data_IF_298228228744
#
_entry.id   IF_298228228744
#
_cell.length_a   1.000
_cell.length_b   1.000
_cell.length_c   1.000
_cell.angle_alpha   90.00
_cell.angle_beta   90.00
_cell.angle_gamma   90.00
#
_symmetry.space_group_name_H-M   'P 1'
#
loop_
_entity.id
_entity.type
_entity.pdbx_description
1 polymer ?
#
# COMPACT_ATOMS: atom_id res chain seq x y z
N UNK A 1 -26.08 -2.76 26.88
CA UNK A 1 -26.48 -3.85 26.03
C UNK A 1 -27.51 -4.83 27.57
N UNK A 2 -27.12 -5.77 28.26
CA UNK A 2 -28.12 -6.58 29.17
C UNK A 2 -29.62 -5.70 29.36
N UNK A 3 -29.24 -4.72 29.69
CA UNK A 3 -30.47 -4.07 30.47
C UNK A 3 -31.60 -3.89 29.00
N UNK A 4 -31.06 -3.71 27.75
CA UNK A 4 -31.84 -3.52 26.67
C UNK A 4 -32.03 -4.71 25.81
N UNK A 5 -31.13 -5.97 25.94
CA UNK A 5 -31.41 -7.12 25.23
C UNK A 5 -32.53 -8.00 25.78
N UNK A 6 -32.09 -8.16 27.37
CA UNK A 6 -32.94 -8.78 28.22
C UNK A 6 -33.68 -8.29 29.13
N UNK A 7 -34.95 -7.46 28.68
CA UNK A 7 -34.97 -6.10 29.94
C UNK A 7 -36.16 -6.70 31.02
N UNK A 8 -36.46 -7.88 30.68
CA UNK A 8 -37.40 -8.67 31.59
C UNK A 8 -36.30 -9.51 32.92
N UNK A 9 -35.57 -10.09 32.47
CA UNK A 9 -34.61 -10.81 33.47
C UNK A 9 -34.07 -9.84 34.02
N UNK A 10 -33.32 -8.64 33.52
CA UNK A 10 -32.51 -7.26 34.22
C UNK A 10 -33.45 -6.75 34.93
N UNK A 11 -34.91 -6.41 35.10
CA UNK A 11 -35.68 -5.69 35.85
C UNK A 11 -35.84 -6.88 37.29
N UNK A 12 -36.27 -8.16 36.86
CA UNK A 12 -36.34 -9.39 37.61
C UNK A 12 -35.30 -9.49 38.38
N UNK A 13 -33.99 -9.23 38.23
CA UNK A 13 -32.20 -9.52 38.97
C UNK A 13 -32.46 -8.00 40.00
N UNK A 14 -32.53 -7.04 39.47
CA UNK A 14 -32.40 -5.73 40.19
C UNK A 14 -33.44 -5.33 41.30
N UNK A 15 -34.32 -6.26 40.78
CA UNK A 15 -35.26 -6.37 42.33
C UNK A 15 -35.04 -7.22 43.24
N UNK A 16 -34.97 -8.22 43.05
CA UNK A 16 -34.37 -9.35 44.04
C UNK A 16 -33.54 -8.80 44.61
N UNK A 17 -31.92 -8.02 43.74
CA UNK A 17 -31.25 -7.56 44.48
C UNK A 17 -31.15 -6.74 45.85
N UNK A 18 -32.39 -5.22 45.04
CA UNK A 18 -32.45 -4.33 46.08
C UNK A 18 -32.99 -4.40 47.26
N UNK A 19 -34.07 -5.78 47.25
CA UNK A 19 -34.94 -6.47 48.66
C UNK A 19 -33.65 -7.00 49.66
N UNK A 20 -32.31 -7.77 49.50
CA UNK A 20 -31.91 -8.19 50.16
C UNK A 20 -30.18 -7.04 50.35
N UNK A 21 -30.81 -5.75 49.64
CA UNK A 21 -29.25 -4.95 49.75
C UNK A 21 -28.53 -4.83 51.13
N UNK A 22 -29.69 -4.48 52.32
CA UNK A 22 -28.94 -4.08 53.48
C UNK A 22 -28.58 -4.94 54.24
N UNK A 23 -28.86 -6.42 54.56
CA UNK A 23 -28.59 -7.73 54.82
C UNK A 23 -27.30 -8.00 54.02
N UNK A 24 -27.01 -8.22 52.90
CA UNK A 24 -25.66 -8.39 52.06
C UNK A 24 -24.63 -7.11 52.67
N UNK A 25 -25.00 -5.43 52.70
CA UNK A 25 -24.06 -5.08 52.47
C UNK A 25 -23.25 -4.75 54.08
N UNK A 26 -24.60 -5.08 55.16
CA UNK A 26 -23.85 -5.48 56.72
C UNK A 26 -23.01 -6.49 56.88
N UNK A 27 -23.28 -7.99 55.99
CA UNK A 27 -22.43 -8.94 56.07
C UNK A 27 -21.22 -8.78 55.10
N UNK A 28 -20.99 -8.17 53.92
CA UNK A 28 -20.03 -8.05 53.41
C UNK A 28 -18.75 -7.27 54.17
N UNK A 29 -19.08 -6.59 55.30
CA UNK A 29 -18.95 -5.14 55.77
C UNK A 29 -18.01 -6.30 57.41
N UNK A 30 -18.62 -7.20 57.65
CA UNK A 30 -18.25 -7.61 58.83
C UNK A 30 -16.83 -8.38 58.50
N UNK A 31 -17.22 -9.52 57.08
CA UNK A 31 -16.66 -10.33 56.96
C UNK A 31 -15.32 -9.41 56.39
N UNK A 32 -15.14 -8.25 56.04
CA UNK A 32 -14.29 -7.11 55.30
C UNK A 32 -13.64 -6.86 56.58
N UNK A 33 -13.81 -6.92 57.54
CA UNK A 33 -13.40 -6.43 59.17
C UNK A 33 -12.56 -7.00 59.26
N UNK A 34 -13.10 -8.25 59.68
CA UNK A 34 -13.10 -9.54 59.98
C UNK A 34 -11.26 -10.34 59.27
N UNK A 35 -11.64 -10.50 58.13
CA UNK A 35 -10.40 -10.01 57.09
C UNK A 35 -9.27 -9.22 57.28
N UNK A 36 -9.53 -8.25 57.34
CA UNK A 36 -8.73 -6.70 57.52
C UNK A 36 -7.87 -6.69 58.51
N UNK A 37 -8.43 -7.32 59.93
CA UNK A 37 -8.18 -7.88 61.04
C UNK A 37 -7.03 -8.86 61.47
N UNK A 38 -7.16 -9.84 60.49
CA UNK A 38 -6.55 -11.54 60.58
C UNK A 38 -5.11 -11.02 59.42
N UNK A 39 -5.60 -10.42 58.66
CA UNK A 39 -4.23 -9.52 57.80
C UNK A 39 -3.31 -9.11 58.83
N UNK A 40 -3.74 -7.84 59.40
CA UNK A 40 -3.26 -7.18 60.06
C UNK A 40 -2.73 -7.61 61.24
N UNK A 41 -3.21 -8.55 61.98
CA UNK A 41 -2.45 -9.23 62.97
C UNK A 41 -1.47 -10.20 62.60
N UNK A 42 -1.53 -10.90 61.00
CA UNK A 42 -0.23 -11.31 60.31
C UNK A 42 0.88 -10.37 60.09
N UNK A 43 0.86 -9.14 60.42
CA UNK A 43 1.84 -7.76 60.09
C UNK A 43 1.85 -7.60 58.37
N UNK A 44 0.67 -8.38 57.82
CA UNK A 44 0.38 -7.91 56.49
C UNK A 44 -0.31 -6.79 56.19
N UNK A 45 0.49 -5.70 55.56
CA UNK A 45 -0.35 -4.39 55.28
C UNK A 45 -0.96 -4.72 53.97
N UNK A 46 -2.36 -4.51 53.80
CA UNK A 46 -3.32 -5.18 52.75
C UNK A 46 -4.77 -4.26 53.54
N UNK A 47 -5.12 -3.83 51.86
CA UNK A 47 -6.24 -3.17 51.87
C UNK A 47 -7.72 -3.83 51.52
N UNK A 48 -8.31 -4.25 52.00
CA UNK A 48 -9.59 -5.33 52.01
C UNK A 48 -10.81 -4.66 51.79
N UNK A 49 -11.60 -4.59 50.61
CA UNK A 49 -12.95 -4.11 49.85
C UNK A 49 -13.73 -4.75 49.54
N UNK A 50 -14.97 -4.57 49.50
CA UNK A 50 -15.89 -5.36 49.21
C UNK A 50 -15.80 -5.62 47.32
N UNK A 51 -16.36 -6.59 46.60
CA UNK A 51 -16.52 -6.39 45.35
C UNK A 51 -18.36 -6.44 44.82
N UNK A 52 -19.07 -5.72 44.61
CA UNK A 52 -20.06 -6.00 43.82
C UNK A 52 -19.98 -6.63 42.98
N UNK A 53 -21.14 -7.81 42.60
CA UNK A 53 -20.86 -8.00 41.16
C UNK A 53 -21.96 -7.63 40.21
N UNK A 54 -21.70 -7.43 39.12
CA UNK A 54 -22.36 -6.92 37.99
C UNK A 54 -23.28 -7.83 37.82
N UNK A 55 -24.44 -7.26 37.20
CA UNK A 55 -26.20 -8.05 37.14
C UNK A 55 -25.68 -8.88 36.13
N UNK A 56 -25.25 -8.51 35.02
CA UNK A 56 -24.87 -9.35 34.06
C UNK A 56 -24.26 -10.18 34.55
N UNK A 57 -23.50 -10.46 35.04
CA UNK A 57 -22.30 -11.53 35.44
C UNK A 57 -22.92 -12.59 36.48
N UNK A 58 -23.95 -11.86 36.97
CA UNK A 58 -25.01 -12.88 38.27
C UNK A 58 -25.73 -13.68 37.36
N UNK A 59 -26.36 -12.85 36.10
CA UNK A 59 -27.31 -13.77 35.05
C UNK A 59 -26.67 -14.52 34.14
N UNK A 60 -25.42 -14.10 33.77
CA UNK A 60 -24.31 -15.08 32.85
C UNK A 60 -23.72 -16.58 33.85
N UNK A 61 -23.68 -16.56 35.03
CA UNK A 61 -23.59 -17.67 36.17
C UNK A 61 -24.98 -18.26 36.15
N UNK A 62 -25.71 -17.33 36.29
CA UNK A 62 -27.39 -18.58 36.60
C UNK A 62 -27.55 -19.52 35.53
N UNK A 63 -27.54 -18.91 34.35
CA UNK A 63 -28.20 -19.33 32.97
C UNK A 63 -26.99 -20.56 32.97
N UNK A 64 -25.38 -20.64 33.00
CA UNK A 64 -24.73 -21.50 33.05
C UNK A 64 -24.35 -22.75 33.82
N UNK A 65 -24.45 -22.45 35.11
CA UNK A 65 -24.45 -23.27 36.21
C UNK A 65 -25.93 -24.38 36.13
N UNK A 66 -26.81 -23.38 35.64
CA UNK A 66 -28.61 -23.96 36.26
C UNK A 66 -29.15 -23.23 37.94
N UNK A 67 -28.44 -22.58 38.52
CA UNK A 67 -28.40 -22.15 40.04
C UNK A 67 -29.23 -21.22 40.26
N UNK A 68 -30.46 -21.85 41.35
CA UNK A 68 -31.42 -21.07 41.76
C UNK A 68 -30.51 -19.46 42.12
N UNK A 69 -31.52 -18.32 42.34
CA UNK A 69 -30.76 -17.01 42.59
C UNK A 69 -30.80 -16.84 43.77
N UNK A 70 -31.40 -17.87 44.41
CA UNK A 70 -30.57 -17.27 46.14
C UNK A 70 -29.43 -18.39 46.35
N UNK A 71 -28.90 -19.28 45.62
CA UNK A 71 -27.76 -19.71 45.36
C UNK A 71 -26.24 -18.96 45.06
N UNK A 72 -27.19 -18.21 43.90
CA UNK A 72 -25.69 -17.60 43.20
C UNK A 72 -25.84 -15.52 44.38
N UNK A 73 -26.75 -15.65 45.38
CA UNK A 73 -26.53 -14.03 46.33
C UNK A 73 -25.60 -14.97 47.37
N UNK A 74 -25.53 -16.01 47.40
CA UNK A 74 -24.94 -16.01 48.92
C UNK A 74 -23.35 -16.09 48.48
N UNK A 75 -22.66 -15.75 47.26
CA UNK A 75 -21.44 -15.72 47.13
C UNK A 75 -20.80 -14.37 47.07
N UNK A 76 -20.53 -13.40 48.54
CA UNK A 76 -19.66 -12.54 48.47
C UNK A 76 -18.36 -12.45 47.96
N UNK A 77 -17.87 -11.60 47.39
CA UNK A 77 -16.40 -11.01 47.32
C UNK A 77 -16.04 -9.92 47.85
N UNK A 78 -14.45 -10.50 48.19
CA UNK A 78 -13.68 -9.71 48.60
C UNK A 78 -12.83 -9.71 48.01
N UNK A 79 -11.93 -8.57 48.23
CA UNK A 79 -10.56 -8.06 46.57
C UNK A 79 -10.12 -7.51 48.10
N UNK A 80 -8.65 -8.10 47.97
CA UNK A 80 -7.65 -7.94 49.25
C UNK A 80 -6.38 -7.24 47.70
N UNK A 81 -5.83 -5.92 47.98
CA UNK A 81 -4.85 -4.97 47.81
C UNK A 81 -3.93 -5.24 48.52
N UNK A 82 -2.79 -5.66 47.79
CA UNK A 82 -1.10 -5.88 48.79
C UNK A 82 -0.45 -5.30 48.01
N UNK A 83 1.15 -4.46 48.64
CA UNK A 83 2.17 -3.99 47.75
C UNK A 83 2.95 -4.70 46.46
N UNK A 84 2.99 -6.18 47.19
CA UNK A 84 4.01 -6.33 46.01
C UNK A 84 3.17 -8.43 46.07
N UNK A 85 4.25 -9.12 44.88
CA UNK A 85 4.01 -10.66 44.70
C UNK A 85 3.58 -11.56 45.96
N UNK A 86 4.93 -11.20 46.63
CA UNK A 86 5.24 -12.16 47.58
C UNK A 86 4.24 -11.88 48.89
N UNK A 87 3.68 -11.06 48.70
CA UNK A 87 2.89 -10.32 49.72
C UNK A 87 1.66 -10.94 49.45
N UNK A 88 0.82 -10.87 48.03
CA UNK A 88 -0.31 -11.83 47.50
C UNK A 88 -0.07 -12.91 48.22
N UNK A 89 0.67 -13.83 48.13
CA UNK A 89 1.06 -15.21 48.44
C UNK A 89 0.60 -15.30 50.09
N UNK A 90 1.82 -14.26 50.97
CA UNK A 90 1.72 -14.54 52.26
C UNK A 90 0.02 -13.69 53.10
N UNK A 91 -0.52 -13.25 52.04
CA UNK A 91 -1.92 -12.99 52.65
C UNK A 91 -3.19 -14.29 52.05
N UNK A 92 -2.54 -15.10 51.05
CA UNK A 92 -3.38 -16.40 50.39
C UNK A 92 -3.04 -17.27 51.98
N UNK A 93 -1.93 -17.16 51.66
CA UNK A 93 -1.80 -18.23 53.07
C UNK A 93 -2.04 -18.16 54.57
N UNK A 94 -2.51 -16.69 54.67
CA UNK A 94 -3.11 -16.52 56.02
C UNK A 94 -4.19 -16.51 55.85
N UNK A 95 -4.57 -16.52 54.72
CA UNK A 95 -6.73 -16.79 54.21
C UNK A 95 -7.01 -18.16 54.71
N UNK A 96 -5.93 -18.93 54.29
CA UNK A 96 -6.37 -20.57 54.45
C UNK A 96 -5.54 -21.01 55.28
N UNK A 97 -5.03 -20.28 56.36
CA UNK A 97 -4.94 -20.64 57.66
C UNK A 97 -6.08 -20.64 58.40
N UNK A 98 -6.83 -19.27 58.61
CA UNK A 98 -7.75 -18.70 59.30
C UNK A 98 -8.80 -19.23 58.69
N UNK A 99 -9.11 -19.39 57.40
CA UNK A 99 -10.68 -20.40 57.00
C UNK A 99 -10.34 -21.37 55.87
N UNK A 100 -11.27 -21.78 55.99
CA UNK A 100 -10.96 -23.72 55.54
C UNK A 100 -10.88 -23.06 53.67
N UNK A 101 -10.60 -23.60 53.04
CA UNK A 101 -10.46 -23.34 51.43
C UNK A 101 -10.97 -24.61 51.01
N UNK A 102 -12.17 -24.25 50.28
CA UNK A 102 -12.88 -25.00 49.09
C UNK A 102 -12.73 -25.68 48.23
N UNK A 103 -12.16 -26.63 48.18
CA UNK A 103 -11.23 -27.81 47.14
C UNK A 103 -11.88 -27.30 45.64
N UNK A 104 -11.05 -27.60 45.05
CA UNK A 104 -11.22 -26.93 43.30
C UNK A 104 -11.34 -25.20 42.76
N UNK A 105 -11.72 -24.67 44.07
CA UNK A 105 -11.89 -23.53 44.27
C UNK A 105 -10.87 -22.29 44.09
N UNK A 106 -10.00 -23.15 43.56
CA UNK A 106 -8.63 -22.12 43.79
C UNK A 106 -7.40 -21.73 42.13
N UNK A 107 -7.43 -20.85 41.90
CA UNK A 107 -6.87 -20.24 40.60
C UNK A 107 -5.76 -19.06 41.19
N UNK A 108 -4.24 -19.32 40.69
CA UNK A 108 -3.28 -18.69 40.70
C UNK A 108 -3.15 -17.81 39.06
N UNK A 109 -4.01 -16.68 38.85
CA UNK A 109 -3.66 -16.29 37.56
C UNK A 109 -2.67 -14.88 37.63
N UNK A 110 -1.81 -14.94 38.55
CA UNK A 110 -0.53 -14.36 38.59
C UNK A 110 0.45 -15.33 38.39
N UNK A 111 0.78 -16.75 38.07
CA UNK A 111 1.76 -17.34 37.28
C UNK A 111 0.99 -17.57 35.82
N UNK A 112 0.00 -18.01 36.23
CA UNK A 112 -0.72 -17.93 34.73
C UNK A 112 -1.71 -17.21 34.57
N UNK A 113 -1.16 -15.89 33.60
CA UNK A 113 -2.08 -14.92 33.32
C UNK A 113 -3.46 -15.18 32.34
N UNK A 114 -4.65 -14.66 32.52
CA UNK A 114 -5.54 -15.02 31.35
C UNK A 114 -5.00 -14.06 30.00
N UNK A 115 -5.32 -14.82 29.08
CA UNK A 115 -5.49 -13.88 28.01
C UNK A 115 -5.17 -12.75 27.83
N UNK A 116 -6.08 -12.00 28.23
CA UNK A 116 -5.82 -10.52 28.47
C UNK A 116 -4.98 -9.57 29.41
N UNK A 117 -4.44 -10.56 29.60
CA UNK A 117 -2.94 -9.85 30.70
C UNK A 117 -3.78 -9.77 32.47
N UNK A 118 -5.28 -9.94 32.45
CA UNK A 118 -5.71 -10.59 34.27
C UNK A 118 -4.74 -11.00 34.82
N UNK A 119 -4.32 -10.71 36.06
CA UNK A 119 -3.59 -10.95 37.13
C UNK A 119 -4.00 -10.85 38.58
N UNK A 120 -4.45 -12.22 39.13
CA UNK A 120 -5.12 -11.74 40.79
C UNK A 120 -4.92 -13.50 41.08
N UNK A 121 -4.81 -13.78 42.65
CA UNK A 121 -5.20 -15.08 43.15
C UNK A 121 -6.67 -15.06 43.66
N UNK A 122 -7.13 -15.81 42.86
CA UNK A 122 -8.80 -16.29 43.13
C UNK A 122 -9.09 -17.30 44.36
N UNK A 123 -9.28 -17.24 45.46
CA UNK A 123 -9.58 -18.66 46.42
C UNK A 123 -11.19 -18.38 46.83
N UNK A 124 -11.90 -19.56 46.94
CA UNK A 124 -12.96 -19.55 47.63
C UNK A 124 -12.63 -20.60 49.58
N UNK A 125 -12.95 -19.43 50.47
CA UNK A 125 -13.06 -19.89 51.95
C UNK A 125 -14.10 -20.09 52.66
N UNK A 126 -14.30 -20.81 53.19
CA UNK A 126 -15.92 -20.98 54.09
C UNK A 126 -15.20 -19.67 55.52
N UNK A 127 -16.50 -18.71 55.58
CA UNK A 127 -16.64 -17.98 57.12
C UNK A 127 -16.94 -18.64 57.91
N UNK A 128 -16.98 -18.43 59.37
CA UNK A 128 -17.93 -19.08 60.03
C UNK A 128 -18.35 -17.62 60.73
N UNK A 129 -20.41 -17.92 60.88
CA UNK A 129 -20.70 -17.00 61.34
C UNK A 129 -20.64 -16.62 62.95
N UNK A 130 -20.46 -15.37 63.45
CA UNK A 130 -20.02 -14.62 64.91
C UNK A 130 -21.36 -14.72 65.28
N UNK A 131 -22.26 -14.58 64.87
CA UNK A 131 -23.72 -14.55 65.15
C UNK A 131 -24.85 -15.95 65.41
N UNK A 132 -24.35 -16.84 66.24
CA UNK A 132 -24.76 -18.10 66.92
C UNK A 132 -25.90 -19.16 66.12
N UNK A 133 -26.23 -18.90 64.71
CA UNK A 133 -27.01 -19.65 64.00
C UNK A 133 -26.52 -20.99 63.81
N UNK A 134 -26.62 -22.26 64.75
CA UNK A 134 -26.16 -23.32 64.80
C UNK A 134 -26.37 -24.26 63.43
N UNK A 135 -25.53 -23.81 62.52
CA UNK A 135 -25.32 -24.46 60.97
C UNK A 135 -24.22 -24.99 60.68
N UNK A 136 -23.84 -26.31 60.54
CA UNK A 136 -22.37 -27.24 60.55
C UNK A 136 -21.57 -26.62 58.89
N UNK A 137 -21.72 -25.45 58.53
CA UNK A 137 -21.45 -24.95 57.46
C UNK A 137 -21.02 -23.33 56.79
N UNK A 138 -19.92 -22.90 57.40
CA UNK A 138 -19.67 -21.74 56.95
C UNK A 138 -20.05 -21.51 55.59
N UNK A 139 -20.08 -19.74 55.72
CA UNK A 139 -20.58 -18.90 54.43
C UNK A 139 -19.56 -19.07 53.43
N UNK A 140 -19.94 -19.43 52.40
CA UNK A 140 -18.80 -19.21 51.02
C UNK A 140 -18.23 -18.04 50.47
N UNK A 141 -17.21 -17.39 50.89
CA UNK A 141 -16.69 -16.00 50.54
C UNK A 141 -15.81 -16.38 49.04
N UNK A 142 -15.94 -15.54 48.08
CA UNK A 142 -14.50 -15.75 46.86
C UNK A 142 -13.65 -14.76 47.41
N UNK A 143 -12.37 -14.90 47.36
CA UNK A 143 -11.09 -13.55 47.92
C UNK A 143 -10.02 -13.63 46.76
N UNK A 144 -9.97 -12.44 46.46
CA UNK A 144 -8.87 -11.66 45.52
C UNK A 144 -8.21 -11.24 45.88
N UNK A 145 -7.10 -11.80 45.75
CA UNK A 145 -5.77 -11.13 46.10
C UNK A 145 -4.61 -10.61 45.05
N UNK A 146 -4.62 -9.54 45.24
CA UNK A 146 -3.41 -8.95 43.94
C UNK A 146 -2.84 -7.51 44.59
N UNK A 147 -2.13 -7.24 43.52
CA UNK A 147 -1.12 -6.35 43.80
C UNK A 147 -2.12 -4.83 43.53
N UNK A 148 -1.18 -3.36 43.65
CA UNK A 148 -1.94 -2.69 43.06
C UNK A 148 -2.28 -2.00 41.71
N UNK A 149 -0.59 -2.45 41.30
CA UNK A 149 -0.55 -2.57 39.61
C UNK A 149 -1.77 -3.39 39.16
N UNK A 150 -1.44 -5.06 39.36
CA UNK A 150 -2.56 -5.73 38.80
C UNK A 150 -3.55 -5.28 38.99
N UNK A 151 -4.70 -4.78 40.54
CA UNK A 151 -6.15 -4.14 40.25
C UNK A 151 -6.13 -3.15 39.17
N UNK A 152 -5.50 -1.56 39.05
CA UNK A 152 -5.39 -0.82 38.26
C UNK A 152 -5.55 -1.98 36.64
N UNK A 153 -4.18 -2.58 36.39
CA UNK A 153 -4.73 -3.29 35.19
C UNK A 153 -6.09 -3.97 34.91
N UNK A 154 -6.70 -4.25 35.72
CA UNK A 154 -8.04 -5.44 35.60
C UNK A 154 -9.36 -4.71 36.02
N UNK A 155 -9.40 -3.34 36.10
CA UNK A 155 -10.13 -2.45 36.05
C UNK A 155 -10.19 -1.48 34.94
N UNK A 156 -8.77 -0.88 34.30
CA UNK A 156 -8.74 -0.02 33.29
C UNK A 156 -7.90 -0.39 31.93
N UNK A 157 -7.45 -1.98 32.18
CA UNK A 157 -7.26 -3.03 30.86
C UNK A 157 -5.88 -2.59 30.23
N UNK A 158 -5.31 -1.88 29.61
CA UNK A 158 -4.31 -1.52 28.87
C UNK A 158 -4.02 -0.30 29.01
N UNK A 159 -5.57 0.64 29.18
CA UNK A 159 -5.50 2.03 29.25
C UNK A 159 -5.32 2.69 30.53
N UNK A 160 -4.95 1.77 31.59
CA UNK A 160 -4.23 1.97 33.08
C UNK A 160 -2.68 2.21 32.74
N UNK A 161 -1.73 0.98 31.98
CA UNK A 161 -0.52 1.62 31.79
C UNK A 161 -0.15 2.69 30.91
N UNK A 162 -1.38 3.61 30.10
CA UNK A 162 -0.47 4.77 29.66
C UNK A 162 -0.72 5.77 30.75
N UNK A 163 -1.76 6.14 31.34
CA UNK A 163 -2.17 6.60 32.66
C UNK A 163 -0.64 6.89 33.68
N UNK A 164 -0.25 5.64 33.69
CA UNK A 164 0.74 5.54 35.25
C UNK A 164 1.89 6.08 34.32
N UNK A 165 2.00 5.75 33.39
CA UNK A 165 3.70 5.66 33.04
C UNK A 165 3.93 7.52 31.98
N UNK A 166 2.53 8.06 31.69
CA UNK A 166 2.79 9.62 31.83
C UNK A 166 2.86 10.43 32.85
N UNK A 167 2.31 9.84 34.22
CA UNK A 167 2.88 10.61 35.28
C UNK A 167 4.03 10.27 35.98
N UNK A 168 4.82 9.20 35.66
CA UNK A 168 6.11 8.61 35.97
C UNK A 168 7.07 9.49 35.52
N UNK A 169 7.21 10.56 34.47
CA UNK A 169 7.91 10.75 33.92
C UNK A 169 8.58 12.66 34.19
N UNK A 170 7.84 12.93 35.36
CA UNK A 170 8.73 14.13 35.95
C UNK A 170 9.70 13.78 37.67
N UNK A 171 10.54 13.35 36.75
CA UNK A 171 11.48 12.81 37.77
C UNK A 171 12.92 12.47 37.25
N UNK A 172 13.71 13.69 36.48
CA UNK A 172 14.92 13.40 36.69
C UNK A 172 15.72 12.93 35.04
N UNK A 173 16.58 13.92 34.46
CA UNK A 173 17.63 14.27 33.69
C UNK A 173 17.76 12.66 32.53
N UNK A 174 18.21 13.39 31.64
CA UNK A 174 18.70 12.53 30.67
C UNK A 174 18.40 11.87 29.06
N UNK A 175 18.60 12.93 27.95
CA UNK A 175 18.63 12.51 27.01
C UNK A 175 18.76 11.58 26.13
N UNK A 176 18.77 9.94 26.54
CA UNK A 176 18.88 9.20 26.06
C UNK A 176 17.89 8.06 25.85
N UNK A 177 16.63 8.35 26.53
CA UNK A 177 15.50 7.44 27.42
C UNK A 177 13.95 7.37 26.29
N UNK A 178 14.22 8.51 25.36
CA UNK A 178 13.24 8.54 24.39
C UNK A 178 13.09 7.29 23.27
N UNK A 179 14.16 6.75 23.09
CA UNK A 179 14.11 5.70 21.67
C UNK A 179 13.73 4.27 22.71
N UNK A 180 13.99 4.00 24.02
CA UNK A 180 13.69 2.93 24.58
C UNK A 180 12.41 2.91 25.19
N UNK A 181 11.76 4.47 25.18
CA UNK A 181 10.40 4.62 25.97
C UNK A 181 9.73 4.45 25.06
N UNK A 182 9.70 5.20 23.47
CA UNK A 182 9.07 4.99 22.39
C UNK A 182 8.79 3.36 21.60
N UNK A 183 9.85 2.62 21.77
CA UNK A 183 9.89 1.64 21.64
C UNK A 183 9.08 0.36 22.85
N UNK A 184 9.22 0.74 23.71
CA UNK A 184 8.39 -0.47 25.01
C UNK A 184 7.13 0.07 24.92
N UNK A 185 6.48 1.12 24.35
CA UNK A 185 5.13 1.94 24.22
C UNK A 185 4.60 1.78 22.68
N UNK A 186 5.46 1.42 21.57
CA UNK A 186 5.13 0.76 20.62
C UNK A 186 5.14 -0.55 20.80
N UNK A 187 5.10 -1.61 21.41
CA UNK A 187 5.58 -2.92 22.16
C UNK A 187 3.88 -3.13 22.63
N UNK A 188 3.88 -2.57 23.57
CA UNK A 188 2.60 -2.51 24.49
C UNK A 188 1.33 -2.01 23.79
N UNK A 189 1.42 -1.30 22.59
CA UNK A 189 0.50 -0.82 21.93
C UNK A 189 -0.04 -2.18 20.46
N UNK A 190 1.04 -2.87 19.94
CA UNK A 190 1.40 -4.28 19.54
C UNK A 190 0.72 -5.51 20.30
N UNK A 191 1.07 -5.45 21.72
CA UNK A 191 0.69 -6.37 22.63
C UNK A 191 -0.68 -6.27 22.66
N UNK A 192 -1.77 -4.92 22.81
CA UNK A 192 -2.53 -4.85 22.91
C UNK A 192 -3.77 -5.16 21.78
N UNK A 193 -3.25 -4.44 20.26
CA UNK A 193 -4.13 -4.89 19.32
C UNK A 193 -4.22 -6.31 18.76
N UNK A 194 -2.40 -7.01 18.99
CA UNK A 194 -2.79 -8.73 18.88
C UNK A 194 -3.73 -9.35 19.59
N UNK A 195 -3.89 -8.79 20.75
CA UNK A 195 -4.78 -9.34 21.52
C UNK A 195 -6.58 -9.28 21.18
N UNK A 196 -6.43 -7.64 20.96
CA UNK A 196 -8.00 -7.90 20.04
C UNK A 196 -8.05 -8.29 18.79
N UNK A 197 -7.02 -8.41 18.16
CA UNK A 197 -7.01 -9.62 16.51
C UNK A 197 -7.32 -10.78 17.13
N UNK A 198 -6.37 -11.64 18.01
CA UNK A 198 -6.77 -12.38 18.39
C UNK A 198 -8.12 -12.73 18.88
N UNK A 199 -9.04 -12.30 19.55
CA UNK A 199 -10.23 -12.26 20.23
C UNK A 199 -11.12 -11.88 18.93
N UNK A 200 -10.63 -11.31 17.83
CA UNK A 200 -11.80 -11.73 16.48
C UNK A 200 -12.02 -13.08 16.04
N UNK A 201 -10.55 -13.30 15.99
CA UNK A 201 -10.31 -14.93 15.34
C UNK A 201 -10.89 -16.00 16.31
N UNK A 202 -11.30 -15.52 17.54
CA UNK A 202 -11.86 -16.47 18.59
C UNK A 202 -13.35 -16.41 18.44
N UNK A 203 -13.99 -15.18 18.14
CA UNK A 203 -15.23 -14.65 17.63
C UNK A 203 -15.66 -14.87 16.51
N UNK A 204 -14.94 -15.15 15.08
CA UNK A 204 -15.16 -15.58 13.91
C UNK A 204 -15.39 -17.00 14.05
N UNK A 205 -14.03 -17.67 14.81
CA UNK A 205 -13.77 -18.90 14.39
C UNK A 205 -15.35 -19.94 15.31
N UNK A 206 -15.90 -19.44 16.21
CA UNK A 206 -17.44 -19.54 16.59
C UNK A 206 -18.41 -19.66 15.81
N UNK A 207 -18.23 -18.65 14.90
CA UNK A 207 -19.21 -18.09 14.03
C UNK A 207 -19.33 -19.30 12.67
N UNK A 208 -18.02 -19.95 12.40
CA UNK A 208 -17.69 -20.98 11.42
C UNK A 208 -18.88 -22.01 11.29
N UNK A 209 -19.11 -22.47 12.99
CA UNK A 209 -20.33 -23.68 12.94
C UNK A 209 -21.64 -23.26 12.32
N UNK A 210 -21.73 -22.20 12.18
CA UNK A 210 -23.33 -21.75 11.18
C UNK A 210 -23.57 -21.24 10.15
N UNK A 211 -22.89 -21.20 9.65
CA UNK A 211 -23.16 -20.65 7.98
C UNK A 211 -22.62 -21.44 6.59
N UNK A 212 -23.38 -22.72 6.41
CA UNK A 212 -23.27 -23.01 5.38
C UNK A 212 -24.85 -22.91 4.51
N UNK A 213 -24.60 -21.78 4.22
CA UNK A 213 -25.66 -21.27 3.01
C UNK A 213 -25.27 -20.06 2.28
N UNK A 214 -24.84 -20.34 1.05
CA UNK A 214 -24.17 -19.12 0.10
C UNK A 214 -24.65 -17.63 -0.32
N UNK A 215 -24.32 -16.91 -0.35
CA UNK A 215 -24.99 -15.93 -0.56
C UNK A 215 -23.64 -14.70 -1.18
N UNK A 216 -23.06 -14.66 -2.48
CA UNK A 216 -22.41 -13.20 -2.95
C UNK A 216 -22.79 -11.91 -2.65
N UNK A 217 -21.72 -11.43 -1.86
CA UNK A 217 -21.71 -9.73 -1.44
C UNK A 217 -19.94 -9.91 -1.20
N UNK A 218 -19.52 -9.22 -2.66
CA UNK A 218 -18.38 -8.45 -2.42
C UNK A 218 -17.42 -9.07 -1.68
N UNK A 219 -16.00 -8.53 -2.36
CA UNK A 219 -14.70 -9.04 -1.03
C UNK A 219 -15.34 -9.18 0.54
N UNK A 220 -15.36 -10.61 0.66
CA UNK A 220 -15.37 -11.02 2.00
C UNK A 220 -14.04 -9.84 2.69
N UNK A 221 -14.80 -9.57 3.93
CA UNK A 221 -13.81 -8.50 5.08
C UNK A 221 -12.56 -9.47 5.44
N UNK A 222 -12.94 -11.00 5.35
CA UNK A 222 -11.35 -11.88 5.61
C UNK A 222 -10.09 -12.01 4.96
N UNK A 223 -10.15 -11.05 3.99
CA UNK A 223 -8.81 -10.78 2.83
C UNK A 223 -8.03 -9.32 3.21
N UNK A 224 -7.93 -9.14 4.89
CA UNK A 224 -7.26 -8.38 5.13
C UNK A 224 -6.12 -8.48 6.23
N UNK A 225 -4.62 -8.17 6.30
CA UNK A 225 -3.93 -8.13 7.21
C UNK A 225 -3.34 -7.25 8.04
N UNK A 226 -3.49 -6.60 8.73
CA UNK A 226 -2.82 -5.60 9.49
C UNK A 226 -1.12 -6.02 10.35
N UNK A 227 -0.46 -4.94 9.65
CA UNK A 227 1.04 -5.44 10.04
C UNK A 227 1.64 -4.13 10.79
N UNK A 228 2.37 -3.39 11.34
CA UNK A 228 3.20 -3.36 11.85
C UNK A 228 4.30 -2.72 11.61
N UNK A 229 4.80 -1.08 11.86
CA UNK A 229 5.73 -0.93 11.29
C UNK A 229 7.18 -0.94 12.48
N UNK A 230 8.09 -0.69 12.31
CA UNK A 230 9.07 -0.46 13.34
C UNK A 230 8.86 0.25 14.54
N UNK A 231 7.91 1.74 14.18
CA UNK A 231 7.43 2.36 15.13
C UNK A 231 5.83 2.15 15.61
N UNK A 232 5.79 1.07 15.54
CA UNK A 232 4.09 0.44 15.96
C UNK A 232 2.61 1.03 15.11
N UNK A 233 3.39 2.03 13.96
CA UNK A 233 1.88 1.74 13.28
C UNK A 233 1.61 0.81 12.66
N UNK A 234 0.45 0.83 12.76
CA UNK A 234 -0.29 0.14 11.62
C UNK A 234 -0.81 -0.02 10.63
N UNK A 235 -0.64 -0.69 9.97
CA UNK A 235 -1.02 -0.71 8.53
C UNK A 235 -1.94 -2.07 7.79
N UNK A 236 -2.53 -1.36 7.17
CA UNK A 236 -3.18 -2.59 6.52
C UNK A 236 -2.96 -3.31 5.17
N UNK A 237 -3.30 -4.37 5.10
CA UNK A 237 -2.43 -4.73 3.57
C UNK A 237 -3.97 -5.81 3.14
N UNK A 238 -3.66 -6.29 1.51
CA UNK A 238 -5.04 -7.34 1.57
C UNK A 238 -4.07 -8.83 2.01
N UNK A 239 -4.33 -9.63 2.10
CA UNK A 239 -4.44 -11.35 2.67
C UNK A 239 -3.18 -11.37 1.27
N UNK A 240 -2.17 -11.98 2.01
CA UNK A 240 -0.74 -12.80 0.98
C UNK A 240 -0.05 -11.57 0.34
N UNK A 241 -0.02 -10.30 1.43
CA UNK A 241 0.41 -9.46 0.71
C UNK A 241 2.18 -9.57 1.16
N UNK A 242 3.11 -8.69 0.03
CA UNK A 242 4.44 -8.96 0.69
C UNK A 242 5.09 -7.75 1.60
N UNK A 243 6.26 -8.14 1.76
CA UNK A 243 7.16 -6.89 2.53
C UNK A 243 7.04 -6.21 1.33
N UNK A 244 7.73 -6.37 -0.15
CA UNK A 244 7.55 -5.39 -0.85
C UNK A 244 6.26 -4.49 -1.25
N UNK A 245 5.10 -4.95 -0.92
CA UNK A 245 3.87 -4.25 -0.97
C UNK A 245 3.71 -3.35 0.91
N UNK A 246 4.25 -3.37 1.26
CA UNK A 246 4.66 -2.71 2.53
C UNK A 246 4.95 -1.56 2.40
N UNK A 247 6.29 -1.99 1.29
CA UNK A 247 6.88 -0.97 1.41
C UNK A 247 6.30 0.64 0.39
N UNK A 248 5.83 -0.47 -0.49
CA UNK A 248 5.04 0.78 -1.75
C UNK A 248 4.00 1.04 -0.99
N UNK A 249 3.34 0.88 -0.11
CA UNK A 249 2.43 1.48 0.77
C UNK A 249 2.87 2.32 1.71
N UNK A 250 3.69 2.11 2.37
CA UNK A 250 4.78 3.08 3.21
C UNK A 250 4.89 4.57 2.17
N UNK A 251 5.66 4.14 1.55
CA UNK A 251 6.15 5.24 0.09
C UNK A 251 5.94 4.76 -1.05
N UNK A 252 6.32 5.28 -2.23
CA UNK A 252 6.54 5.03 -3.52
C UNK A 252 8.04 4.50 -3.61
N UNK A 253 9.01 5.76 -3.19
CA UNK A 253 10.19 5.67 -3.63
C UNK A 253 11.08 4.85 -2.33
N UNK A 254 10.54 4.11 -1.48
CA UNK A 254 10.66 3.37 -0.44
C UNK A 254 10.67 2.01 -1.01
N UNK A 255 9.57 1.78 -1.79
CA UNK A 255 8.99 0.63 -2.25
C UNK A 255 10.17 0.19 -3.58
N UNK A 256 10.72 1.27 -4.03
CA UNK A 256 11.33 1.77 -5.21
C UNK A 256 13.30 0.93 -4.82
N UNK A 257 13.44 0.89 -3.55
CA UNK A 257 14.40 1.31 -3.51
C UNK A 257 14.77 -0.07 -2.45
N UNK A 258 13.29 -1.02 -2.24
CA UNK A 258 13.51 -1.84 -0.88
C UNK A 258 14.38 -3.19 -1.23
N UNK A 259 15.35 -3.70 -1.22
CA UNK A 259 16.24 -4.60 -1.02
C UNK A 259 16.27 -5.70 -0.08
N UNK A 260 15.86 -5.92 0.92
CA UNK A 260 15.66 -7.11 1.86
C UNK A 260 14.28 -5.92 2.71
N UNK A 261 13.73 -7.45 3.77
CA UNK A 261 13.04 -7.24 4.75
C UNK A 261 13.27 -8.07 5.74
N UNK A 262 12.98 -7.29 7.09
CA UNK A 262 12.99 -8.27 8.27
C UNK A 262 11.41 -8.34 8.79
N UNK A 263 11.23 -9.47 9.83
CA UNK A 263 10.04 -9.97 9.58
C UNK A 263 10.09 -9.99 11.33
N UNK A 264 9.56 -9.35 12.18
CA UNK A 264 9.67 -9.77 14.21
C UNK A 264 10.92 -9.87 14.18
N UNK A 265 12.02 -8.93 13.60
CA UNK A 265 13.55 -9.03 13.46
C UNK A 265 14.48 -9.72 12.51
N UNK A 266 14.08 -11.23 12.36
CA UNK A 266 14.71 -12.07 11.26
C UNK A 266 14.44 -11.64 9.91
N UNK A 267 15.85 -11.50 8.87
CA UNK A 267 15.18 -11.51 7.79
C UNK A 267 14.65 -12.04 7.02
N UNK A 268 13.96 -11.94 6.14
CA UNK A 268 13.35 -12.65 5.21
C UNK A 268 13.27 -13.04 3.64
N UNK A 269 13.12 -13.50 3.06
CA UNK A 269 13.26 -13.18 1.16
C UNK A 269 11.91 -12.52 0.90
N UNK A 270 11.90 -11.30 0.31
CA UNK A 270 11.17 -10.43 -0.62
C UNK A 270 9.69 -11.01 -0.96
N UNK A 271 9.69 -11.90 -1.19
CA UNK A 271 8.33 -13.13 -1.66
C UNK A 271 7.62 -13.69 -0.62
N UNK A 272 7.77 -13.89 0.80
CA UNK A 272 7.60 -13.98 1.76
C UNK A 272 5.95 -13.70 2.35
N UNK A 273 4.99 -14.39 2.21
CA UNK A 273 3.54 -13.33 2.61
C UNK A 273 3.38 -13.23 3.74
N UNK A 274 2.86 -12.28 4.50
CA UNK A 274 2.88 -11.27 5.57
C UNK A 274 1.57 -11.95 6.59
N UNK A 275 2.00 -11.87 7.85
CA UNK A 275 0.59 -12.47 8.06
C UNK A 275 0.96 -11.33 9.59
N UNK A 276 -1.35 -11.42 9.84
CA UNK A 276 -1.12 -10.30 11.09
C UNK A 276 -0.88 -10.37 12.06
N UNK A 277 -0.46 -8.91 12.50
CA UNK A 277 0.29 -8.77 13.59
C UNK A 277 2.13 -9.01 13.86
N UNK A 278 2.03 -9.08 12.44
CA UNK A 278 3.95 -8.81 12.55
C UNK A 278 4.54 -8.21 12.10
N UNK A 279 5.69 -7.19 12.68
CA UNK A 279 6.31 -6.15 12.91
C UNK A 279 7.35 -5.94 11.44
N UNK A 280 7.59 -5.57 10.77
CA UNK A 280 7.62 -5.00 9.25
C UNK A 280 9.01 -4.26 9.17
N UNK A 281 9.97 -4.48 9.01
CA UNK A 281 10.86 -3.29 8.97
C UNK A 281 11.96 -3.36 7.73
N UNK A 282 11.78 -2.54 6.75
CA UNK A 282 12.11 -2.72 5.20
C UNK A 282 13.77 -2.09 5.18
N UNK A 283 14.59 -3.03 4.55
CA UNK A 283 15.85 -2.43 4.24
C UNK A 283 15.71 -1.84 2.86
N UNK A 284 16.12 -0.53 2.96
CA UNK A 284 16.28 -0.09 1.40
C UNK A 284 17.45 0.39 1.09
N UNK A 285 18.21 -0.06 -0.04
CA UNK A 285 19.48 0.79 -0.39
C UNK A 285 19.52 2.57 -0.90
N UNK A 286 20.46 3.06 -1.11
CA UNK A 286 20.89 4.46 -1.29
C UNK A 286 20.58 5.00 -2.57
N UNK A 287 21.08 3.80 -3.25
CA UNK A 287 20.80 3.89 -4.70
C UNK A 287 20.41 2.37 -5.33
N UNK A 288 19.60 2.89 -6.42
CA UNK A 288 19.03 1.46 -7.58
C UNK A 288 17.61 1.76 -7.32
N UNK A 289 16.94 0.51 -8.46
CA UNK A 289 15.68 0.64 -8.59
C UNK A 289 14.96 -0.63 -8.53
N UNK A 290 13.63 -0.66 -8.72
CA UNK A 290 13.20 -2.01 -8.36
C UNK A 290 13.42 -2.87 -9.82
N UNK A 291 13.65 -4.33 -9.06
CA UNK A 291 14.02 -5.37 -10.66
C UNK A 291 12.45 -5.64 -11.06
N UNK A 292 12.13 -6.11 -12.37
CA UNK A 292 11.58 -6.64 -13.41
C UNK A 292 10.77 -7.54 -13.14
N UNK A 293 11.52 -8.57 -12.05
CA UNK A 293 11.29 -9.83 -11.88
C UNK A 293 10.05 -9.74 -10.65
N UNK A 294 10.05 -8.27 -10.10
CA UNK A 294 8.87 -8.27 -9.11
C UNK A 294 7.67 -8.10 -10.16
N UNK A 295 7.49 -7.96 -11.45
CA UNK A 295 6.31 -7.98 -12.54
C UNK A 295 6.03 -9.36 -12.67
N UNK A 296 7.17 -10.41 -12.24
CA UNK A 296 6.16 -11.61 -12.87
C UNK A 296 5.39 -12.53 -11.62
N UNK A 297 4.23 -12.62 -12.25
CA UNK A 297 3.19 -13.34 -11.13
C UNK A 297 3.72 -14.30 -10.49
N UNK A 298 4.47 -15.29 -11.26
CA UNK A 298 4.63 -16.55 -10.71
C UNK A 298 5.51 -16.18 -9.46
N UNK A 299 6.47 -15.48 -9.84
CA UNK A 299 7.94 -15.24 -8.53
C UNK A 299 6.72 -14.83 -7.16
N UNK A 300 6.10 -14.13 -7.73
CA UNK A 300 5.43 -14.12 -6.17
C UNK A 300 5.40 -12.62 -4.92
N UNK A 301 7.20 -11.82 -5.63
CA UNK A 301 7.12 -10.71 -4.91
C UNK A 301 5.90 -9.61 -4.37
N UNK A 302 5.48 -9.20 -5.93
CA UNK A 302 4.00 -8.29 -5.45
C UNK A 302 2.73 -8.98 -6.01
N UNK A 303 1.95 -8.49 -4.83
CA UNK A 303 0.61 -9.40 -4.98
C UNK A 303 -0.57 -7.82 -5.28
N UNK A 304 0.00 -7.16 -4.80
CA UNK A 304 -0.94 -5.74 -4.68
C UNK A 304 -0.51 -5.45 -6.08
N UNK A 305 -2.05 -4.66 -6.92
CA UNK A 305 -2.25 -4.72 -8.34
C UNK A 305 -1.56 -3.06 -8.47
N UNK A 306 -2.02 -2.36 -7.29
CA UNK A 306 -1.15 -0.67 -6.95
C UNK A 306 0.21 -0.63 -6.87
N UNK A 307 0.65 -1.62 -6.21
CA UNK A 307 2.50 -1.51 -6.17
C UNK A 307 3.00 -1.76 -7.54
N UNK A 308 1.97 -2.95 -8.41
CA UNK A 308 2.49 -3.51 -9.76
C UNK A 308 2.28 -2.37 -10.67
N UNK A 309 1.44 -1.39 -10.84
CA UNK A 309 1.36 -0.08 -11.40
C UNK A 309 2.71 1.02 -10.94
N UNK A 310 2.82 1.16 -10.21
CA UNK A 310 4.17 2.04 -9.88
C UNK A 310 5.35 1.42 -10.33
N UNK A 311 5.61 0.23 -9.90
CA UNK A 311 6.80 -0.56 -10.80
C UNK A 311 7.09 -0.78 -12.15
N UNK A 312 6.08 -0.56 -12.84
CA UNK A 312 5.78 -0.22 -14.29
C UNK A 312 5.59 1.10 -14.58
N UNK A 313 5.66 2.08 -13.87
CA UNK A 313 5.33 3.61 -14.45
C UNK A 313 6.49 3.53 -13.96
N UNK A 314 7.39 3.47 -13.20
CA UNK A 314 8.92 3.31 -12.94
C UNK A 314 9.55 3.46 -14.17
N UNK A 315 9.52 2.09 -14.70
CA UNK A 315 10.37 1.30 -16.27
C UNK A 315 9.75 2.48 -17.47
N UNK A 316 8.88 2.68 -17.17
CA UNK A 316 8.11 3.13 -18.76
C UNK A 316 8.73 4.58 -18.24
N UNK A 317 8.45 5.34 -17.47
CA UNK A 317 9.29 6.81 -17.17
C UNK A 317 10.94 6.62 -17.57
N UNK A 318 11.31 5.70 -17.13
CA UNK A 318 12.74 5.18 -17.22
C UNK A 318 13.93 5.10 -18.90
N UNK A 319 12.11 4.04 -19.63
CA UNK A 319 12.35 4.10 -20.86
C UNK A 319 11.61 5.13 -21.75
N UNK A 320 11.25 6.04 -21.65
CA UNK A 320 10.88 7.29 -21.80
C UNK A 320 11.77 8.08 -21.51
N UNK A 321 12.39 8.32 -20.62
CA UNK A 321 13.80 9.29 -20.77
C UNK A 321 14.88 8.69 -21.45
N UNK A 322 15.10 7.89 -21.56
CA UNK A 322 15.82 6.78 -22.66
C UNK A 322 15.99 7.04 -24.21
N UNK A 323 14.42 6.93 -24.51
CA UNK A 323 14.52 7.40 -25.78
C UNK A 323 14.34 9.12 -25.83
N UNK A 324 13.89 10.08 -25.19
CA UNK A 324 13.98 11.16 -25.27
C UNK A 324 15.54 11.44 -25.67
N UNK A 325 16.53 11.03 -24.58
CA UNK A 325 18.03 10.96 -25.04
C UNK A 325 18.48 10.69 -25.96
N UNK A 326 17.77 9.85 -26.71
CA UNK A 326 18.03 9.15 -28.42
C UNK A 326 17.55 9.56 -29.21
N UNK A 327 16.64 10.45 -28.64
CA UNK A 327 15.95 11.50 -30.32
C UNK A 327 16.86 12.58 -30.01
N UNK A 328 17.20 13.46 -29.16
CA UNK A 328 17.99 14.51 -28.53
C UNK A 328 19.07 14.25 -29.35
N UNK A 329 20.14 13.30 -28.99
CA UNK A 329 21.17 13.15 -29.52
C UNK A 329 20.87 13.03 -31.37
N UNK A 330 19.91 12.25 -31.77
CA UNK A 330 19.57 11.78 -33.25
C UNK A 330 19.68 13.83 -33.90
N UNK A 331 18.71 14.55 -33.14
CA UNK A 331 18.43 15.92 -33.30
C UNK A 331 19.86 16.26 -33.43
N UNK A 332 20.62 16.86 -32.72
CA UNK A 332 21.87 17.71 -32.27
C UNK A 332 22.64 17.12 -33.35
N UNK A 333 22.92 15.70 -33.40
CA UNK A 333 24.16 15.49 -34.56
C UNK A 333 23.28 15.66 -35.61
N UNK A 334 22.03 15.56 -35.89
CA UNK A 334 22.00 16.57 -37.59
C UNK A 334 21.78 17.57 -37.71
N UNK A 335 21.73 18.62 -36.47
CA UNK A 335 22.00 20.27 -36.51
C UNK A 335 23.02 20.56 -36.56
N UNK A 336 23.98 19.86 -35.78
CA UNK A 336 25.81 19.81 -36.13
C UNK A 336 26.30 19.38 -37.69
N UNK A 337 25.39 18.16 -38.41
CA UNK A 337 25.38 18.13 -39.69
C UNK A 337 25.54 19.11 -40.88
N UNK A 338 24.33 19.92 -40.39
CA UNK A 338 23.57 21.10 -41.06
C UNK A 338 24.23 22.68 -40.65
N UNK A 339 25.04 22.25 -40.17
CA UNK A 339 25.84 23.30 -39.22
C UNK A 339 24.97 24.89 -38.60
N UNK A 340 23.64 24.13 -37.81
CA UNK A 340 22.67 24.51 -37.40
C UNK A 340 22.61 24.25 -35.72
N UNK A 341 23.85 24.52 -35.08
CA UNK A 341 24.13 24.07 -33.63
C UNK A 341 23.24 25.87 -32.37
N UNK A 342 23.01 27.08 -33.17
CA UNK A 342 22.49 28.04 -32.62
C UNK A 342 21.35 28.08 -32.10
N UNK A 343 20.31 27.53 -33.15
CA UNK A 343 19.09 27.22 -32.63
C UNK A 343 18.98 26.52 -31.17
N UNK A 344 17.87 27.13 -30.85
CA UNK A 344 16.78 26.68 -29.71
C UNK A 344 16.20 25.87 -29.64
N UNK A 345 16.19 24.40 -28.91
CA UNK A 345 15.43 23.37 -29.60
C UNK A 345 13.77 23.56 -29.57
N UNK A 346 13.56 24.32 -28.40
CA UNK A 346 12.28 24.22 -28.40
C UNK A 346 11.55 25.42 -29.56
N UNK A 347 12.24 26.36 -29.92
CA UNK A 347 12.03 26.93 -31.24
C UNK A 347 11.41 26.17 -32.72
N UNK A 348 12.57 25.43 -32.44
CA UNK A 348 12.41 23.75 -33.71
C UNK A 348 11.77 23.09 -33.20
N UNK A 349 11.08 22.58 -32.11
CA UNK A 349 10.04 21.85 -32.01
C UNK A 349 8.46 22.93 -31.70
N UNK A 350 8.59 23.98 -31.67
CA UNK A 350 7.10 25.11 -32.06
C UNK A 350 7.27 24.89 -33.47
N UNK A 351 8.54 25.33 -34.69
CA UNK A 351 8.11 25.54 -35.62
C UNK A 351 7.65 23.88 -36.62
N UNK A 352 7.79 22.86 -35.65
CA UNK A 352 7.65 21.51 -36.22
C UNK A 352 5.96 21.37 -35.46
N UNK A 353 5.63 22.27 -35.08
CA UNK A 353 4.17 21.99 -34.12
C UNK A 353 4.22 21.31 -32.71
N UNK A 354 5.56 20.76 -32.28
CA UNK A 354 5.40 20.50 -31.27
C UNK A 354 4.84 20.95 -29.66
N UNK A 355 4.94 20.61 -28.33
CA UNK A 355 4.42 21.61 -27.44
C UNK A 355 6.00 21.90 -26.86
N UNK A 356 6.97 21.41 -26.66
CA UNK A 356 8.41 21.92 -26.57
C UNK A 356 9.59 20.65 -27.05
N UNK A 357 10.64 20.74 -26.96
CA UNK A 357 12.03 20.37 -27.23
C UNK A 357 11.31 19.03 -27.16
N UNK A 358 11.27 18.26 -25.83
CA UNK A 358 11.09 16.94 -25.26
C UNK A 358 10.06 16.50 -26.16
N UNK A 359 9.36 16.55 -26.45
CA UNK A 359 7.93 15.64 -27.33
C UNK A 359 8.70 15.67 -28.53
N UNK A 360 9.22 16.09 -29.00
CA UNK A 360 9.69 16.12 -30.44
C UNK A 360 10.70 15.27 -30.59
N UNK A 361 11.95 15.32 -29.43
CA UNK A 361 12.36 14.38 -28.67
C UNK A 361 12.17 12.77 -28.55
N UNK A 362 10.97 12.71 -28.48
CA UNK A 362 9.99 11.59 -27.38
C UNK A 362 9.68 11.08 -29.04
N UNK A 363 9.05 11.74 -29.78
CA UNK A 363 8.42 11.15 -31.47
C UNK A 363 9.48 10.60 -32.48
N UNK A 364 10.83 11.39 -32.44
CA UNK A 364 11.65 10.78 -33.36
C UNK A 364 12.82 10.20 -32.49
N UNK A 365 12.61 9.63 -31.03
CA UNK A 365 13.30 8.68 -30.67
C UNK A 365 12.94 7.40 -31.01
N UNK A 366 11.07 7.52 -30.96
CA UNK A 366 10.39 6.38 -31.10
C UNK A 366 10.37 5.93 -32.91
N UNK A 367 11.07 6.95 -33.82
CA UNK A 367 10.88 6.87 -35.16
C UNK A 367 9.81 7.14 -35.69
N UNK A 368 8.93 7.41 -34.99
CA UNK A 368 7.43 7.93 -35.36
C UNK A 368 7.55 9.56 -36.46
N UNK A 369 8.66 10.39 -36.27
CA UNK A 369 8.91 11.19 -37.17
C UNK A 369 10.22 11.59 -37.72
N UNK A 370 10.08 11.46 -39.31
CA UNK A 370 11.72 11.54 -39.72
C UNK A 370 12.19 12.27 -39.74
N UNK A 371 13.69 12.20 -39.67
CA UNK A 371 14.81 13.23 -39.32
C UNK A 371 14.75 14.16 -41.01
N UNK A 372 14.32 13.41 -41.95
CA UNK A 372 14.24 13.98 -43.03
C UNK A 372 13.10 15.32 -43.41
N UNK A 373 12.13 15.01 -42.31
CA UNK A 373 11.62 16.10 -41.70
C UNK A 373 11.71 17.64 -41.68
N UNK A 374 12.58 17.32 -40.35
CA UNK A 374 13.47 18.84 -39.63
C UNK A 374 14.40 18.79 -41.27
N UNK A 375 15.45 17.99 -41.66
CA UNK A 375 16.07 18.64 -43.08
C UNK A 375 15.14 19.53 -44.19
N UNK A 376 14.35 19.30 -44.29
CA UNK A 376 13.40 19.98 -45.22
C UNK A 376 13.32 21.62 -44.41
N UNK A 377 12.90 21.42 -43.04
CA UNK A 377 12.97 22.76 -42.85
C UNK A 377 14.22 23.78 -42.48
N UNK A 378 15.47 23.05 -42.21
CA UNK A 378 16.08 23.33 -42.18
C UNK A 378 17.04 24.04 -43.85
N UNK A 379 16.47 23.24 -44.48
CA UNK A 379 16.79 23.10 -45.81
C UNK A 379 15.83 23.84 -46.78
N UNK A 380 14.85 24.78 -46.34
CA UNK A 380 13.96 25.40 -47.54
C UNK A 380 14.09 25.29 -48.91
N UNK A 381 13.72 24.86 -49.68
CA UNK A 381 13.41 24.66 -51.41
C UNK A 381 13.88 25.52 -51.52
N UNK A 382 15.11 25.72 -52.35
CA UNK A 382 15.66 27.01 -53.20
C UNK A 382 14.24 27.47 -54.12
N UNK A 383 13.74 28.93 -54.02
CA UNK A 383 12.76 29.49 -54.74
C UNK A 383 12.73 28.18 -56.30
N UNK A 384 11.77 27.70 -57.15
CA UNK A 384 12.23 27.22 -58.10
C UNK A 384 12.77 28.74 -58.93
N UNK A 385 13.76 28.02 -59.74
CA UNK A 385 14.46 29.47 -60.70
C UNK A 385 12.91 29.72 -61.53
N UNK A 386 12.61 30.87 -60.94
CA UNK A 386 11.88 31.86 -62.18
C UNK A 386 11.65 31.06 -63.30
N UNK A 387 10.57 30.10 -63.72
CA UNK A 387 10.07 29.36 -65.06
C UNK A 387 11.35 30.43 -65.86
N UNK A 388 12.43 30.52 -66.50
CA UNK A 388 12.79 31.32 -68.09
C UNK A 388 11.41 30.42 -68.96
N UNK A 389 9.94 31.52 -69.55
CA UNK A 389 9.42 31.25 -70.38
C UNK A 389 10.14 30.54 -71.35
N UNK A 390 10.23 29.05 -71.31
CA UNK A 390 11.07 28.25 -72.46
C UNK A 390 10.23 28.82 -73.56
N UNK A 391 10.45 29.06 -74.52
CA UNK A 391 9.67 29.48 -75.92
C UNK A 391 9.34 28.03 -76.66
N UNK A 392 8.54 27.65 -76.31
CA UNK A 392 7.93 26.37 -76.78
C UNK A 392 7.38 27.12 -78.76
N UNK A 393 8.21 26.92 -79.05
CA UNK A 393 8.16 26.71 -80.45
C UNK A 393 7.26 25.62 -80.70
N UNK A 394 5.80 25.97 -80.73
CA UNK A 394 4.91 25.09 -81.36
C UNK A 394 5.49 24.29 -83.25
N UNK A 395 5.80 23.58 -83.19
CA UNK A 395 6.08 22.58 -84.45
C UNK A 395 4.95 22.76 -84.77
N UNK A 396 4.58 23.73 -86.06
CA UNK A 396 3.54 23.83 -87.14
C UNK A 396 3.80 22.38 -87.78
N UNK A 397 2.62 21.83 -88.04
CA UNK A 397 2.27 20.49 -88.41
C UNK A 397 2.98 20.95 -89.83
N UNK A 398 4.01 20.55 -90.60
CA UNK A 398 4.28 20.27 -91.82
C UNK A 398 2.97 20.16 -93.33
N UNK A 399 2.73 20.93 -93.69
CA UNK A 399 2.04 21.06 -94.49
C UNK A 399 2.38 20.67 -95.53
N UNK A 400 2.29 19.53 -96.31
CA UNK A 400 2.92 19.58 -97.81
C UNK A 400 2.84 20.27 -99.07
N UNK A 401 4.43 21.44 -98.57
CA UNK A 401 4.87 22.12 -99.08
C UNK A 401 6.03 22.01 -99.44
N UNK A 402 6.50 20.76 -99.87
CA UNK A 402 8.19 20.63 -100.34
C UNK A 402 8.47 21.60 -101.34
N UNK A 403 9.92 21.56 -101.47
CA UNK A 403 10.65 22.04 -102.74
C UNK A 403 10.10 21.78 -104.00
N UNK A 404 9.87 22.30 -104.80
CA UNK A 404 9.47 22.28 -106.22
C UNK A 404 10.73 22.11 -106.97
N UNK A 405 11.28 20.76 -107.74
CA UNK A 405 11.78 20.58 -108.94
C UNK A 405 11.64 21.17 -110.32
N UNK A 406 12.27 22.63 -110.71
CA UNK A 406 11.52 22.39 -112.06
C UNK A 406 11.76 21.43 -113.29
N UNK A 407 10.59 21.50 -113.69
CA UNK A 407 9.78 19.70 -114.72
C UNK A 407 9.98 18.67 -114.63
N UNK A 408 9.69 18.42 -112.91
CA UNK A 408 8.99 16.96 -112.63
C UNK A 408 8.11 17.35 -111.30
N UNK A 409 7.20 16.78 -111.04
CA UNK A 409 6.28 16.54 -109.61
C UNK A 409 6.74 15.60 -109.03
N UNK A 410 7.08 15.90 -107.97
CA UNK A 410 6.97 14.81 -106.46
C UNK A 410 8.38 14.11 -106.93
N UNK A 411 9.88 14.50 -106.58
CA UNK A 411 10.59 13.78 -106.39
C UNK A 411 11.02 13.90 -104.80
N UNK A 412 11.31 12.83 -104.29
CA UNK A 412 12.11 12.97 -102.34
C UNK A 412 13.18 13.76 -102.17
N UNK A 413 12.82 15.29 -102.16
CA UNK A 413 13.77 16.04 -101.91
C UNK A 413 13.96 16.28 -100.56
N UNK A 414 15.51 16.86 -99.99
CA UNK A 414 15.84 16.48 -98.32
C UNK A 414 16.57 17.90 -98.31
N UNK A 415 16.65 18.93 -97.50
CA UNK A 415 17.64 20.03 -96.83
C UNK A 415 18.78 19.55 -96.29
N UNK A 416 19.54 20.48 -96.98
CA UNK A 416 20.76 19.55 -96.57
C UNK A 416 21.39 20.72 -95.24
N UNK A 417 22.22 19.67 -94.68
CA UNK A 417 22.36 19.86 -93.25
C UNK A 417 23.29 20.92 -92.47
N UNK A 418 24.22 21.10 -94.06
CA UNK A 418 25.49 21.72 -93.96
C UNK A 418 25.11 23.51 -94.20
N UNK A 419 24.16 23.73 -94.73
CA UNK A 419 23.63 25.52 -95.50
C UNK A 419 22.45 25.70 -94.40
N UNK A 420 21.10 24.63 -94.39
CA UNK A 420 20.40 24.76 -93.68
C UNK A 420 19.33 25.95 -94.57
N UNK A 421 18.59 25.53 -95.87
CA UNK A 421 18.05 26.23 -96.83
C UNK A 421 17.05 26.79 -96.23
N UNK A 422 16.91 28.37 -96.08
CA UNK A 422 15.16 28.96 -95.39
C UNK A 422 14.84 30.24 -96.19
N UNK A 423 13.51 30.14 -96.82
CA UNK A 423 13.23 31.70 -97.35
C UNK A 423 13.91 32.48 -96.63
N UNK A 424 14.45 33.39 -97.40
CA UNK A 424 13.90 33.49 -99.04
C UNK A 424 16.00 33.52 -99.87
N UNK A 425 16.51 32.34 -99.25
CA UNK A 425 17.64 32.11 -99.46
C UNK A 425 17.36 31.72 -101.33
N UNK A 426 18.11 31.91 -102.33
CA UNK A 426 18.55 31.35 -103.32
C UNK A 426 18.22 29.81 -103.58
N UNK A 427 17.94 28.69 -103.98
CA UNK A 427 18.55 27.31 -103.18
C UNK A 427 18.64 26.81 -104.64
N UNK A 428 19.48 25.73 -104.66
CA UNK A 428 19.78 24.69 -105.81
C UNK A 428 20.12 23.10 -105.32
N UNK A 429 19.33 22.27 -106.41
CA UNK A 429 19.39 20.89 -106.01
C UNK A 429 20.68 19.98 -106.50
N UNK A 430 21.10 19.04 -105.63
CA UNK A 430 22.21 17.89 -106.20
C UNK A 430 21.99 17.02 -105.95
N UNK A 431 21.61 15.86 -107.15
CA UNK A 431 21.10 14.74 -107.39
C UNK A 431 22.00 13.54 -106.35
N UNK A 432 21.60 13.07 -105.90
CA UNK A 432 22.84 12.25 -104.53
C UNK A 432 22.19 10.58 -105.02
N UNK A 433 23.50 9.96 -104.60
CA UNK A 433 23.40 8.42 -105.02
C UNK A 433 22.21 7.83 -103.89
N UNK A 434 20.79 7.32 -104.36
CA UNK A 434 20.10 6.55 -103.81
C UNK A 434 19.15 7.14 -102.34
N UNK A 435 19.54 8.68 -102.34
CA UNK A 435 18.31 9.52 -101.03
C UNK A 435 17.86 11.03 -101.41
N UNK A 436 17.26 10.86 -103.26
CA UNK A 436 16.70 11.78 -103.80
C UNK A 436 17.52 13.26 -103.78
N UNK A 437 17.13 14.30 -103.97
CA UNK A 437 17.76 15.60 -104.35
C UNK A 437 17.81 16.15 -103.02
N UNK A 438 19.60 16.76 -102.81
CA UNK A 438 19.96 17.18 -101.78
C UNK A 438 19.77 18.70 -102.09
N UNK A 439 18.96 19.69 -101.05
CA UNK A 439 18.79 20.54 -101.46
C UNK A 439 19.61 21.54 -100.69
N UNK A 440 20.54 22.64 -101.74
CA UNK A 440 21.20 23.02 -100.89
C UNK A 440 21.23 25.07 -100.96
N UNK A 441 21.85 25.76 -100.17
CA UNK A 441 21.62 27.33 -101.04
C UNK A 441 22.48 27.46 -102.07
N UNK A 442 22.32 28.57 -102.77
CA UNK A 442 23.14 28.69 -103.92
C UNK A 442 24.73 28.65 -103.77
N UNK A 443 24.59 29.75 -102.36
CA UNK A 443 26.43 30.04 -101.92
C UNK A 443 26.86 29.47 -101.29
N UNK A 444 26.29 28.00 -101.23
CA UNK A 444 26.91 27.10 -100.19
C UNK A 444 28.49 26.48 -100.98
N UNK A 445 29.32 26.32 -100.23
CA UNK A 445 30.91 25.74 -100.87
C UNK A 445 30.68 24.11 -100.67
N UNK A 446 30.07 23.72 -99.83
CA UNK A 446 29.57 22.39 -100.42
C UNK A 446 28.41 21.75 -101.53
N UNK A 447 28.17 23.07 -102.28
CA UNK A 447 27.50 22.86 -103.49
C UNK A 447 28.34 23.20 -104.49
N UNK A 448 29.04 24.12 -104.47
CA UNK A 448 29.85 24.40 -105.28
C UNK A 448 31.06 23.41 -106.02
N UNK A 449 31.49 22.82 -104.67
CA UNK A 449 32.20 21.36 -105.39
C UNK A 449 31.62 20.43 -104.88
#
# INVERSE_FOLDING_TARGET
AFRFLQPADYKRLAQALAEKRLQRETGIESTRRQLQAELAAAGIVAQVQGRPKHLYSIWKKMQGKGLALDRVFDLRALRVIVADVPACYAALSQVHACHRPVPGEYDDYIARPKPNGYQSLHTVVLFDETDGAAGDAGRPVEVQIRTAAMHEHAEHGVAAHWAYKEAGAKGYAGVLAAGEFEERVAEARKAVLRQLLAWERDFSGQAEGAAATGANTGPSFEDRIYVFTPQATVIELGAGATPVDFAYVLHTDLGHRCRGARVDGALVPLNTPLANGQTVEVVAAKEGGPSLDWLNAELGYIRSPRSKAKVRAWFNAQAMAGTIARGRELVEKLLQREGRTAIRLDDLAAQLGFKGADALFEVVGKDEFSLRNIELLLRPAAPAPAEEEGIHLKRTRATEGGVLVVGVESLLTQLARCCRPAPPDAIGGYVTRGKGVAVHRAACSNFRH
#
